data_IF_663835754115
#
_entry.id   IF_663835754115
#
_cell.length_a   1.000
_cell.length_b   1.000
_cell.length_c   1.000
_cell.angle_alpha   90.00
_cell.angle_beta   90.00
_cell.angle_gamma   90.00
#
_symmetry.space_group_name_H-M   'P 1'
#
loop_
_entity.id
_entity.type
_entity.pdbx_description
1 polymer ?
#
# COMPACT_ATOMS: atom_id res chain seq x y z
N UNK A 1 7.80 -13.23 -0.13
CA UNK A 1 6.44 -12.18 -0.62
C UNK A 1 5.71 -12.29 0.73
N UNK A 2 5.53 -11.47 1.16
CA UNK A 2 4.92 -11.67 2.81
C UNK A 2 3.17 -11.38 2.26
N UNK A 3 2.54 -12.75 2.67
CA UNK A 3 1.46 -12.51 2.56
C UNK A 3 0.29 -12.14 3.76
N UNK A 4 -0.17 -10.75 3.69
CA UNK A 4 -1.15 -10.42 4.76
C UNK A 4 -2.64 -10.50 4.42
N UNK A 5 -3.13 -11.31 5.26
CA UNK A 5 -4.81 -11.75 5.19
C UNK A 5 -5.88 -11.25 5.87
N UNK A 6 -6.26 -9.77 5.64
CA UNK A 6 -7.09 -9.22 5.85
C UNK A 6 -8.35 -9.99 6.20
N UNK A 7 -9.03 -10.27 7.49
CA UNK A 7 -10.26 -10.87 7.25
C UNK A 7 -11.18 -10.01 7.04
N UNK A 8 -12.53 -10.35 5.74
CA UNK A 8 -13.14 -9.52 5.57
C UNK A 8 -13.07 -8.60 3.94
N UNK A 9 -11.96 -8.49 3.76
CA UNK A 9 -11.87 -8.21 2.85
C UNK A 9 -12.28 -9.07 1.36
N UNK A 10 -12.24 -9.88 1.15
CA UNK A 10 -12.73 -10.56 -0.30
C UNK A 10 -14.40 -10.13 0.23
N UNK A 11 -14.71 -10.31 1.27
CA UNK A 11 -16.68 -9.85 0.99
C UNK A 11 -16.81 -8.25 0.97
N UNK A 12 -15.56 -7.77 1.04
CA UNK A 12 -16.07 -6.20 0.83
C UNK A 12 -15.80 -6.30 -0.66
N UNK A 13 -14.93 -6.54 -1.67
CA UNK A 13 -14.45 -6.60 -2.55
C UNK A 13 -15.73 -6.89 -3.71
N UNK A 14 -16.31 -8.17 -3.08
CA UNK A 14 -17.45 -8.48 -3.63
C UNK A 14 -18.50 -7.82 -3.50
N UNK A 15 -18.71 -7.12 -2.40
CA UNK A 15 -19.74 -5.74 -2.62
C UNK A 15 -19.53 -5.06 -3.65
N UNK A 16 -18.12 -3.94 -3.31
CA UNK A 16 -17.89 -3.16 -3.86
C UNK A 16 -17.93 -3.37 -5.75
N UNK A 17 -17.87 -5.04 -5.87
CA UNK A 17 -17.89 -5.30 -7.68
C UNK A 17 -18.81 -5.99 -8.05
N UNK A 18 -20.23 -5.86 -7.14
CA UNK A 18 -22.08 -5.62 -7.42
C UNK A 18 -21.90 -4.44 -7.52
N UNK A 19 -21.63 -3.23 -7.26
CA UNK A 19 -22.13 -1.86 -7.64
C UNK A 19 -21.77 -1.68 -8.91
N UNK A 20 -22.78 -0.34 -9.05
CA UNK A 20 -22.24 0.34 -10.57
C UNK A 20 -20.99 0.80 -10.25
N UNK A 21 -20.52 0.43 -12.16
CA UNK A 21 -19.23 1.27 -12.65
C UNK A 21 -18.59 1.99 -11.75
N UNK A 22 -19.77 3.33 -11.63
CA UNK A 22 -19.75 4.95 -10.73
C UNK A 22 -18.60 4.79 -9.69
N UNK A 23 -19.96 3.57 -8.86
CA UNK A 23 -19.16 3.41 -7.44
C UNK A 23 -17.59 2.63 -7.51
N UNK A 24 -17.95 1.45 -8.30
CA UNK A 24 -16.18 1.00 -8.43
C UNK A 24 -15.24 2.15 -8.73
N UNK A 25 -15.36 2.80 -9.70
CA UNK A 25 -14.26 4.26 -10.07
C UNK A 25 -13.62 4.71 -9.13
N UNK A 26 -15.33 5.28 -8.49
CA UNK A 26 -15.14 5.95 -6.95
C UNK A 26 -13.86 5.16 -6.19
N UNK A 27 -14.41 3.66 -5.79
CA UNK A 27 -13.27 3.02 -4.79
C UNK A 27 -12.34 3.49 -5.68
N UNK A 28 -11.96 2.96 -6.24
CA UNK A 28 -10.37 2.94 -7.63
C UNK A 28 -9.74 4.04 -7.58
N UNK A 29 -10.34 5.39 -7.40
CA UNK A 29 -9.74 6.81 -7.28
C UNK A 29 -9.29 6.85 -5.70
N UNK A 30 -10.24 6.53 -4.92
CA UNK A 30 -9.27 6.39 -3.41
C UNK A 30 -8.51 5.63 -3.48
N UNK A 31 -8.73 4.05 -3.77
CA UNK A 31 -6.96 3.22 -3.86
C UNK A 31 -5.96 3.87 -4.37
N UNK A 32 -6.03 4.29 -6.04
CA UNK A 32 -4.94 5.06 -6.58
C UNK A 32 -4.20 6.29 -5.79
N UNK A 33 -5.17 7.21 -5.09
CA UNK A 33 -4.42 7.84 -3.78
C UNK A 33 -3.75 7.40 -2.46
N UNK A 34 -4.47 6.57 -2.01
CA UNK A 34 -3.80 5.71 -1.05
C UNK A 34 -2.55 4.91 -1.72
N UNK A 35 -2.32 4.65 -2.75
CA UNK A 35 -1.39 3.57 -3.16
C UNK A 35 -0.17 4.99 -3.12
N UNK A 36 -0.57 5.69 -3.86
CA UNK A 36 0.23 7.21 -3.98
C UNK A 36 0.82 7.41 -2.54
N UNK A 37 0.19 7.74 -1.76
CA UNK A 37 0.47 8.00 -0.41
C UNK A 37 1.25 7.16 0.58
N UNK A 38 1.34 5.48 0.48
CA UNK A 38 2.05 4.70 0.99
C UNK A 38 3.47 4.94 0.44
N UNK A 39 3.17 5.10 -1.37
CA UNK A 39 4.91 5.08 -1.90
C UNK A 39 5.54 6.17 -1.02
N UNK A 40 4.53 7.43 -0.90
CA UNK A 40 5.22 8.60 -0.35
C UNK A 40 5.23 8.38 0.93
N UNK A 41 5.19 8.01 1.54
CA UNK A 41 5.47 7.27 2.74
C UNK A 41 6.58 6.26 3.05
N UNK A 42 6.87 5.42 1.98
CA UNK A 42 7.64 4.42 1.90
C UNK A 42 9.00 5.07 1.58
N UNK A 43 8.63 5.94 0.32
CA UNK A 43 10.04 7.06 0.01
C UNK A 43 10.60 7.84 1.07
N UNK A 44 9.69 8.62 2.09
CA UNK A 44 9.99 9.08 3.71
C UNK A 44 10.96 8.33 4.87
N UNK A 45 10.28 6.60 4.83
CA UNK A 45 10.78 6.17 6.04
C UNK A 45 12.14 5.28 4.90
N UNK A 46 12.25 5.43 3.73
CA UNK A 46 13.67 4.52 3.35
C UNK A 46 14.58 4.98 3.80
N UNK A 47 15.86 4.69 4.06
CA UNK A 47 16.96 5.06 4.78
C UNK A 47 17.38 5.92 3.57
N UNK A 48 18.02 6.65 3.77
CA UNK A 48 18.96 7.37 2.49
C UNK A 48 20.30 7.46 2.80
N UNK A 49 20.81 6.38 2.13
CA UNK A 49 22.13 6.21 2.21
C UNK A 49 22.87 7.35 0.60
N UNK A 50 22.46 6.82 -1.00
CA UNK A 50 22.89 7.50 -2.05
C UNK A 50 21.62 7.41 -2.49
N UNK A 51 20.47 7.26 -2.19
CA UNK A 51 18.85 7.77 -2.15
C UNK A 51 18.46 6.44 -3.58
N UNK A 52 18.72 6.13 -3.73
CA UNK A 52 18.36 4.50 -4.68
C UNK A 52 17.29 4.03 -3.84
N UNK A 53 17.33 3.25 -2.64
CA UNK A 53 16.56 2.65 -2.44
C UNK A 53 14.68 3.31 -2.70
N UNK A 54 15.03 4.78 -1.74
CA UNK A 54 13.84 5.79 -1.77
C UNK A 54 13.10 5.62 -3.54
N UNK A 55 14.62 6.20 -4.28
CA UNK A 55 13.82 6.50 -5.40
C UNK A 55 13.26 6.18 -6.28
N UNK A 56 13.79 4.83 -6.37
CA UNK A 56 13.26 3.68 -6.99
C UNK A 56 11.65 2.80 -6.72
N UNK A 57 11.16 3.16 -5.46
CA UNK A 57 10.05 3.05 -4.92
C UNK A 57 8.69 3.43 -6.02
N UNK A 58 7.36 2.75 -6.14
CA UNK A 58 6.64 2.95 -6.90
C UNK A 58 5.70 2.08 -6.44
N UNK A 59 4.37 3.17 -6.37
CA UNK A 59 2.71 2.75 -6.88
C UNK A 59 2.44 1.61 -8.31
N UNK A 60 1.85 0.95 -8.53
CA UNK A 60 0.76 0.47 -9.91
C UNK A 60 -0.21 -0.23 -9.39
N UNK A 61 -1.22 0.07 -10.42
CA UNK A 61 -2.06 -1.10 -10.30
C UNK A 61 -1.62 -1.93 -11.08
N UNK A 62 -2.54 -3.44 -10.10
CA UNK A 62 -2.44 -4.77 -10.56
C UNK A 62 -3.79 -5.13 -11.14
N UNK A 63 -4.72 -4.90 -10.90
CA UNK A 63 -6.04 -4.86 -11.69
C UNK A 63 -7.40 -3.78 -10.94
N UNK A 64 -8.59 -4.12 -10.92
CA UNK A 64 -9.77 -3.37 -10.82
C UNK A 64 -9.68 -3.45 -9.00
N UNK A 65 -9.78 -2.38 -8.30
CA UNK A 65 -9.87 -2.09 -6.99
C UNK A 65 -8.61 -2.83 -6.76
N UNK A 66 -7.34 -2.92 -7.28
CA UNK A 66 -6.17 -3.68 -6.75
C UNK A 66 -4.89 -2.63 -7.18
N UNK A 67 -4.61 -2.31 -5.94
CA UNK A 67 -2.97 -1.53 -6.62
C UNK A 67 -1.60 -2.06 -5.30
N UNK A 68 -0.27 -1.96 -5.83
CA UNK A 68 0.54 -2.44 -4.91
C UNK A 68 1.43 -1.34 -5.16
N UNK A 69 2.69 -1.39 -4.16
CA UNK A 69 3.74 -0.80 -3.72
C UNK A 69 5.19 -1.33 -3.59
N UNK A 70 5.92 -0.96 -4.57
CA UNK A 70 6.91 -2.04 -5.10
C UNK A 70 8.29 -1.21 -4.76
N UNK A 71 9.25 -1.50 -3.41
CA UNK A 71 10.74 -1.31 -3.88
C UNK A 71 11.31 -2.67 -4.12
N UNK A 72 12.13 -1.92 -5.51
CA UNK A 72 12.61 -2.99 -6.30
C UNK A 72 13.89 -3.33 -5.80
N UNK A 73 14.28 -2.52 -5.12
CA UNK A 73 15.83 -2.85 -4.58
C UNK A 73 16.26 -4.51 -4.16
N UNK A 74 17.32 -4.79 -4.54
CA UNK A 74 17.49 -6.69 -4.19
C UNK A 74 17.93 -6.58 -2.86
N UNK A 75 17.96 -5.47 -1.94
CA UNK A 75 18.51 -5.18 -1.15
C UNK A 75 17.21 -4.82 -0.13
N UNK A 76 16.21 -4.47 -0.58
CA UNK A 76 15.17 -3.56 0.36
C UNK A 76 14.93 -4.72 0.83
N UNK A 77 14.51 -6.03 0.66
CA UNK A 77 14.00 -6.89 1.72
C UNK A 77 15.38 -6.84 3.09
N UNK A 78 16.23 -7.08 3.16
CA UNK A 78 17.05 -7.04 3.76
C UNK A 78 16.85 -6.10 4.90
N UNK A 79 16.99 -4.54 4.10
CA UNK A 79 16.64 -3.19 5.03
C UNK A 79 15.49 -3.53 5.27
N UNK A 80 14.04 -4.28 4.97
CA UNK A 80 12.85 -4.20 5.79
C UNK A 80 13.15 -4.74 6.67
N UNK A 81 13.13 -5.83 6.57
CA UNK A 81 13.14 -6.89 7.84
C UNK A 81 14.37 -7.00 8.25
N UNK A 82 15.69 -6.34 8.33
CA UNK A 82 16.74 -6.92 8.91
C UNK A 82 17.16 -8.15 8.50
N UNK A 83 18.79 -8.28 9.12
CA UNK A 83 19.64 -9.62 8.94
C UNK A 83 20.20 -10.15 9.81
N UNK A 84 20.90 -11.30 10.34
CA UNK A 84 21.73 -11.21 11.28
C UNK A 84 22.64 -10.35 11.82
N UNK A 85 23.26 -9.43 10.97
CA UNK A 85 24.28 -8.82 11.09
C UNK A 85 24.19 -7.44 10.97
N UNK A 86 22.95 -6.94 10.49
CA UNK A 86 21.73 -5.65 10.44
C UNK A 86 20.70 -5.35 11.38
N UNK A 87 20.56 -4.64 11.78
CA UNK A 87 19.12 -4.62 12.48
C UNK A 87 17.70 -3.89 11.68
N UNK A 88 16.78 -4.26 11.60
CA UNK A 88 15.58 -4.05 10.58
C UNK A 88 15.09 -2.40 10.38
N UNK A 89 15.32 -2.09 9.20
CA UNK A 89 14.71 -0.29 9.11
C UNK A 89 13.73 -0.62 8.20
N UNK A 90 12.49 -0.59 8.96
CA UNK A 90 11.09 -0.81 8.15
C UNK A 90 10.81 0.51 7.49
N UNK A 91 10.24 0.37 6.69
CA UNK A 91 9.97 1.30 5.55
C UNK A 91 8.27 1.11 4.87
N UNK A 92 8.55 0.16 4.40
CA UNK A 92 7.29 -0.49 3.74
C UNK A 92 6.53 -0.65 4.84
N UNK A 93 6.29 -1.22 5.39
CA UNK A 93 5.40 -1.74 6.74
C UNK A 93 4.41 -0.12 7.23
N UNK A 94 5.67 0.69 7.68
CA UNK A 94 5.14 1.91 8.77
C UNK A 94 4.33 2.49 7.65
N UNK A 95 4.78 2.96 6.14
CA UNK A 95 3.98 3.79 5.19
C UNK A 95 2.56 2.87 5.10
N UNK A 96 2.29 1.69 5.01
CA UNK A 96 0.94 0.43 5.09
C UNK A 96 0.49 1.01 5.99
N UNK A 97 1.00 1.18 7.33
CA UNK A 97 0.19 1.19 9.01
C UNK A 97 -0.42 2.65 9.04
N UNK A 98 0.61 3.28 8.61
CA UNK A 98 0.30 4.93 8.83
C UNK A 98 -1.03 5.59 7.75
N UNK A 99 -1.27 4.68 6.56
CA UNK A 99 -2.51 5.51 5.59
C UNK A 99 -3.39 4.48 5.85
N UNK A 100 -3.15 3.37 6.53
CA UNK A 100 -4.40 2.31 6.86
C UNK A 100 -5.96 3.07 7.48
N UNK A 101 -5.54 3.75 8.64
CA UNK A 101 -6.84 4.58 8.98
C UNK A 101 -7.21 5.81 8.24
N UNK A 102 -6.60 6.14 7.25
CA UNK A 102 -6.97 7.07 6.26
C UNK A 102 -7.82 6.52 4.91
N UNK A 103 -6.98 5.12 4.73
CA UNK A 103 -7.90 4.88 3.91
C UNK A 103 -9.38 4.08 4.16
N UNK A 104 -9.31 3.54 5.02
CA UNK A 104 -10.40 2.91 5.63
C UNK A 104 -11.45 4.02 6.28
N UNK A 105 -11.33 5.36 6.46
CA UNK A 105 -12.27 6.04 6.78
C UNK A 105 -12.80 6.75 5.43
N UNK A 106 -11.91 6.79 4.66
CA UNK A 106 -12.56 7.31 3.05
C UNK A 106 -13.48 6.01 2.94
N UNK A 107 -13.04 4.92 2.96
CA UNK A 107 -14.29 3.50 2.12
C UNK A 107 -15.10 3.71 3.06
N UNK A 108 -15.43 3.96 4.33
CA UNK A 108 -16.44 4.05 4.74
C UNK A 108 -17.44 5.30 4.96
N UNK A 109 -17.01 6.64 4.25
CA UNK A 109 -17.67 7.30 4.09
C UNK A 109 -18.39 6.96 2.57
N UNK A 110 -17.92 6.43 1.66
CA UNK A 110 -18.60 6.14 0.41
C UNK A 110 -19.70 4.95 0.93
N UNK A 111 -19.46 4.02 1.83
CA UNK A 111 -20.66 2.88 1.97
C UNK A 111 -21.60 3.08 3.17
N UNK A 112 -21.33 4.97 3.36
CA UNK A 112 -22.60 4.82 4.51
C UNK A 112 -23.40 5.74 3.93
N UNK A 113 -24.39 5.44 2.74
CA UNK A 113 -25.70 5.18 2.09
C UNK A 113 -26.41 4.24 2.31
#
# INVERSE_FOLDING_TARGET
MITYKVRGLDSFLRKVRKKPKEAQKAVDKVLIRSSLRVERGAKFYAPWDTGWLSNTIYSAPIGVLSHKVVSPAHYSVYVELGTRKMAAQPFMMPALESEYPKLMGELKVMFRG
#
